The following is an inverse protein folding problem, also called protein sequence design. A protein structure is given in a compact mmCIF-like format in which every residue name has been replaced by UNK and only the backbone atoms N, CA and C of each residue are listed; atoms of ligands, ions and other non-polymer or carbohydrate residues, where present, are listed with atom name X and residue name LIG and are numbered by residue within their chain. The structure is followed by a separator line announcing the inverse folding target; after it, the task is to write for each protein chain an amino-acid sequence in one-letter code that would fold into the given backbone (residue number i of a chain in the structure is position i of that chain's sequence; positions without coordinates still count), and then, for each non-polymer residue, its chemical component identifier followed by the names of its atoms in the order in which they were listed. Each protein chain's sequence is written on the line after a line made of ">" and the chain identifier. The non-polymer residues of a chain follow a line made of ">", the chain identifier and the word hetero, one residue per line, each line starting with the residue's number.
data_IF_456739899064
#
_entry.id   IF_456739899064
#
_cell.length_a   1.000
_cell.length_b   1.000
_cell.length_c   1.000
_cell.angle_alpha   90.00
_cell.angle_beta   90.00
_cell.angle_gamma   90.00
#
_symmetry.space_group_name_H-M   'P 1'
#
loop_
_entity.id
_entity.type
_entity.pdbx_description
1 polymer ?
#
# COMPACT_ATOMS: atom_id res chain seq x y z
N UNK A 1 -25.14 13.82 -6.01
CA UNK A 1 -24.46 14.54 -4.94
C UNK A 1 -24.47 13.34 -4.25
N UNK A 2 -23.35 12.40 -3.88
CA UNK A 2 -23.18 11.04 -3.44
C UNK A 2 -22.50 11.27 -1.96
N UNK A 3 -23.25 11.38 -0.59
CA UNK A 3 -22.58 11.29 0.20
C UNK A 3 -22.02 10.00 0.92
N UNK A 4 -20.79 9.91 0.84
CA UNK A 4 -20.09 8.70 1.50
C UNK A 4 -20.18 8.80 2.94
N UNK A 5 -21.15 8.45 3.87
CA UNK A 5 -20.75 8.42 4.95
C UNK A 5 -20.09 7.31 5.73
N UNK A 6 -18.81 6.96 6.10
CA UNK A 6 -18.61 6.28 6.63
C UNK A 6 -18.73 6.15 7.67
N UNK A 7 -19.58 5.36 8.40
CA UNK A 7 -20.24 4.63 9.12
C UNK A 7 -18.89 3.78 10.14
N UNK A 8 -18.06 4.58 10.58
CA UNK A 8 -17.00 3.66 11.50
C UNK A 8 -17.86 3.13 12.61
N UNK A 9 -19.11 2.81 12.45
CA UNK A 9 -19.96 1.47 13.45
C UNK A 9 -19.48 0.21 13.72
N UNK A 10 -18.13 -0.33 13.77
CA UNK A 10 -17.93 -1.45 14.54
C UNK A 10 -18.11 -0.91 16.14
N UNK A 11 -19.66 -1.85 16.15
CA UNK A 11 -20.67 -2.00 17.60
C UNK A 11 -19.31 -2.42 17.97
N UNK A 12 -19.12 -2.53 19.61
CA UNK A 12 -17.90 -2.96 20.38
C UNK A 12 -18.70 -4.09 20.65
N UNK A 13 -17.58 -5.42 21.24
CA UNK A 13 -17.78 -6.56 21.68
C UNK A 13 -19.41 -6.37 22.36
N UNK A 14 -20.26 -7.21 22.03
CA UNK A 14 -21.56 -7.60 22.49
C UNK A 14 -21.36 -8.57 23.59
N UNK A 15 -20.59 -9.15 23.70
CA UNK A 15 -20.45 -10.36 24.76
C UNK A 15 -19.17 -10.30 24.75
N UNK A 16 -18.65 -10.96 25.83
CA UNK A 16 -17.63 -11.39 26.78
C UNK A 16 -16.82 -11.87 25.65
N UNK A 17 -15.46 -11.91 25.81
CA UNK A 17 -14.34 -12.61 24.92
C UNK A 17 -13.20 -13.08 26.09
N UNK A 18 -12.64 -14.43 25.71
CA UNK A 18 -11.75 -14.77 26.47
C UNK A 18 -10.35 -14.81 25.63
N UNK A 19 -9.60 -13.88 25.42
CA UNK A 19 -8.04 -14.47 24.65
C UNK A 19 -7.37 -14.80 25.70
N UNK A 20 -6.01 -14.79 24.67
CA UNK A 20 -4.71 -14.74 25.82
C UNK A 20 -4.33 -13.91 26.42
N UNK A 21 -3.93 -14.20 27.63
CA UNK A 21 -3.38 -13.52 29.02
C UNK A 21 -2.29 -11.78 28.09
N UNK A 22 -2.96 -11.10 28.65
CA UNK A 22 -1.70 -9.76 28.45
C UNK A 22 -2.32 -8.96 27.30
N UNK A 23 -3.43 -9.49 26.42
CA UNK A 23 -4.35 -9.15 25.16
C UNK A 23 -4.60 -7.55 25.30
N UNK A 24 -5.40 -7.09 26.55
CA UNK A 24 -6.00 -6.11 26.53
C UNK A 24 -5.17 -5.19 27.13
N UNK A 25 -3.67 -5.18 27.97
CA UNK A 25 -2.68 -4.38 28.10
C UNK A 25 -1.82 -4.58 26.66
N UNK A 26 -1.67 -5.12 25.46
CA UNK A 26 -1.19 -5.34 24.54
C UNK A 26 -1.61 -4.15 23.77
N UNK A 27 -3.57 -4.13 23.56
CA UNK A 27 -4.14 -3.67 22.97
C UNK A 27 -4.01 -2.07 23.05
N UNK A 28 -3.99 -1.89 24.46
CA UNK A 28 -3.94 -0.15 25.36
C UNK A 28 -2.37 0.37 24.79
N UNK A 29 -1.35 -0.67 24.78
CA UNK A 29 -0.69 0.25 24.94
C UNK A 29 -0.09 0.75 22.82
N UNK A 30 -0.41 -0.46 22.22
CA UNK A 30 -0.11 -0.58 20.78
C UNK A 30 -1.22 0.97 20.30
N UNK A 31 -2.42 0.71 21.40
CA UNK A 31 -3.20 2.69 20.86
C UNK A 31 -2.68 3.58 21.04
N UNK A 32 -2.35 3.53 22.50
CA UNK A 32 -1.22 5.01 22.77
C UNK A 32 0.07 5.42 22.27
N UNK A 33 0.86 3.89 21.82
CA UNK A 33 1.99 4.49 20.85
C UNK A 33 1.78 5.02 19.54
N UNK A 34 0.61 4.38 19.16
CA UNK A 34 -0.01 5.38 17.96
C UNK A 34 -0.14 6.45 17.92
N UNK A 35 -1.53 6.67 19.20
CA UNK A 35 -2.08 8.36 19.44
C UNK A 35 -0.77 8.78 19.45
N UNK A 36 0.25 8.70 20.41
CA UNK A 36 1.57 9.75 20.91
C UNK A 36 2.64 9.85 19.29
N UNK A 37 2.42 9.20 18.56
CA UNK A 37 3.49 8.81 17.20
C UNK A 37 2.82 9.98 16.38
N UNK A 38 1.44 9.81 15.98
CA UNK A 38 0.68 10.45 15.33
C UNK A 38 0.15 11.77 15.72
N UNK A 39 -0.16 11.78 16.63
CA UNK A 39 -0.23 13.25 17.67
C UNK A 39 -2.01 13.23 17.91
N UNK A 40 -2.46 12.25 17.51
CA UNK A 40 -4.19 11.52 17.67
C UNK A 40 -4.55 12.16 18.83
N UNK A 41 -5.25 13.01 18.95
CA UNK A 41 -6.19 13.24 19.86
C UNK A 41 -7.52 12.23 20.42
N UNK A 42 -8.01 11.85 21.47
CA UNK A 42 -9.23 11.28 21.85
C UNK A 42 -10.21 12.33 22.46
N UNK A 43 -11.21 12.14 21.50
CA UNK A 43 -12.57 13.03 22.09
C UNK A 43 -13.74 12.02 22.33
N UNK A 44 -14.74 12.78 23.23
CA UNK A 44 -16.34 11.96 23.39
C UNK A 44 -17.22 13.34 23.42
N UNK A 45 -18.41 12.71 22.62
CA UNK A 45 -19.33 13.82 22.54
C UNK A 45 -20.77 13.40 23.07
N UNK A 46 -20.87 13.73 24.15
CA UNK A 46 -22.41 13.34 25.07
C UNK A 46 -21.74 11.70 25.40
N UNK A 47 -22.92 11.06 24.97
CA UNK A 47 -22.77 9.60 25.35
C UNK A 47 -22.66 8.36 24.32
N UNK A 48 -21.74 9.26 22.80
CA UNK A 48 -21.09 8.90 22.17
C UNK A 48 -19.86 8.49 22.72
N UNK A 49 -19.22 6.84 21.96
CA UNK A 49 -18.47 6.41 22.49
C UNK A 49 -16.86 7.43 21.92
N UNK A 50 -15.98 7.02 22.96
CA UNK A 50 -14.71 7.56 22.62
C UNK A 50 -13.96 7.73 21.07
N UNK A 51 -13.89 8.57 20.47
CA UNK A 51 -13.19 8.24 18.96
C UNK A 51 -11.84 9.30 18.93
N UNK A 52 -11.10 8.81 17.99
CA UNK A 52 -10.13 9.84 17.41
C UNK A 52 -10.29 10.94 17.24
N UNK A 53 -10.17 12.24 17.47
CA UNK A 53 -11.04 13.36 16.83
C UNK A 53 -10.81 14.04 15.85
N UNK A 54 -11.32 13.58 14.99
CA UNK A 54 -11.87 13.95 13.39
C UNK A 54 -11.63 15.76 12.91
N UNK A 55 -11.53 16.20 14.03
CA UNK A 55 -11.67 17.42 13.86
C UNK A 55 -10.54 18.18 14.43
N UNK A 56 -9.82 17.70 14.99
CA UNK A 56 -8.45 17.75 15.40
C UNK A 56 -7.20 18.29 14.32
N UNK A 57 -6.88 18.97 14.12
CA UNK A 57 -6.44 19.57 13.09
C UNK A 57 -5.12 18.46 12.24
N UNK A 58 -4.75 17.87 12.78
CA UNK A 58 -3.67 17.10 12.96
C UNK A 58 -4.61 15.63 11.88
N UNK A 59 -5.43 15.01 12.70
CA UNK A 59 -6.29 14.06 12.07
C UNK A 59 -6.78 14.67 10.70
N UNK A 60 -7.58 16.23 10.56
CA UNK A 60 -8.06 16.35 9.32
C UNK A 60 -7.30 17.05 8.47
N UNK A 61 -5.97 17.58 8.31
CA UNK A 61 -5.34 18.32 7.78
C UNK A 61 -4.33 17.05 7.03
N UNK A 62 -4.38 15.74 7.89
CA UNK A 62 -3.68 14.18 7.27
C UNK A 62 -2.10 14.81 7.87
N UNK A 63 -2.11 14.97 9.17
CA UNK A 63 -0.84 14.73 9.97
C UNK A 63 0.56 15.85 9.21
N UNK A 64 -0.23 17.00 9.08
CA UNK A 64 1.07 17.62 9.01
C UNK A 64 2.45 18.27 9.30
N UNK A 65 1.95 17.88 10.77
CA UNK A 65 3.53 18.02 11.68
C UNK A 65 4.31 16.27 11.91
N UNK A 66 3.74 15.54 11.32
CA UNK A 66 4.58 14.10 11.18
C UNK A 66 4.75 13.90 9.86
N UNK A 67 6.48 13.23 9.76
CA UNK A 67 7.15 12.78 9.05
C UNK A 67 6.68 12.27 8.07
N UNK A 68 6.57 12.23 6.60
CA UNK A 68 6.11 11.13 5.96
C UNK A 68 6.65 9.40 5.64
N UNK A 69 7.94 9.42 6.48
CA UNK A 69 8.54 7.88 6.73
C UNK A 69 8.00 7.65 8.19
N UNK A 70 7.60 8.25 9.14
CA UNK A 70 6.96 7.87 9.98
C UNK A 70 5.58 7.52 9.59
N UNK A 71 4.91 8.86 9.57
CA UNK A 71 3.34 8.83 8.87
C UNK A 71 3.25 7.71 8.12
N UNK A 72 3.52 6.92 7.15
CA UNK A 72 3.45 6.33 6.03
C UNK A 72 3.72 4.69 7.01
N UNK A 73 4.69 4.61 7.86
CA UNK A 73 5.26 3.52 8.02
C UNK A 73 4.68 2.81 9.55
N UNK A 74 4.00 3.75 10.25
CA UNK A 74 2.97 3.96 11.57
C UNK A 74 1.90 3.73 10.96
N UNK A 75 1.11 4.17 10.23
CA UNK A 75 -0.10 3.56 9.27
C UNK A 75 -0.33 1.99 8.70
N UNK A 76 0.94 2.09 8.14
CA UNK A 76 1.18 0.67 7.77
C UNK A 76 0.95 -0.49 8.30
N UNK A 77 2.27 -0.73 10.08
CA UNK A 77 2.05 -1.17 10.84
C UNK A 77 0.50 -1.40 11.45
N UNK A 78 0.20 0.06 11.62
CA UNK A 78 -1.26 -0.11 12.58
C UNK A 78 -2.55 -0.78 11.84
N UNK A 79 -2.27 -0.48 10.39
CA UNK A 79 -3.42 -1.09 9.90
C UNK A 79 -2.99 -2.70 9.88
N UNK A 80 -2.43 -3.06 9.54
CA UNK A 80 -1.91 -4.48 9.58
C UNK A 80 -1.92 -5.39 10.48
N UNK A 81 -1.53 -4.60 11.56
CA UNK A 81 -1.98 -5.09 13.53
C UNK A 81 -3.47 -5.04 13.65
N UNK A 82 -4.47 -4.23 13.59
CA UNK A 82 -5.69 -3.78 13.83
C UNK A 82 -6.35 -5.42 12.71
N UNK A 83 -5.79 -5.23 11.76
CA UNK A 83 -6.25 -6.63 10.55
C UNK A 83 -6.21 -7.93 11.29
N UNK A 84 -5.12 -8.04 12.17
CA UNK A 84 -4.58 -9.21 12.62
C UNK A 84 -5.56 -9.72 13.79
N UNK A 85 -5.85 -8.49 14.85
CA UNK A 85 -6.65 -8.71 16.36
C UNK A 85 -7.49 -9.15 15.87
N UNK A 86 -8.58 -8.49 14.62
CA UNK A 86 -9.99 -8.51 14.01
C UNK A 86 -9.75 -10.28 13.75
N UNK A 87 -9.04 -11.39 12.86
CA UNK A 87 -8.55 -12.03 12.83
C UNK A 87 -9.03 -12.89 13.93
N UNK A 88 -7.57 -12.50 15.13
CA UNK A 88 -7.51 -13.19 16.69
C UNK A 88 -8.96 -13.08 17.12
N UNK A 89 -9.51 -11.92 17.43
CA UNK A 89 -10.78 -11.51 17.84
C UNK A 89 -11.94 -13.00 17.48
N UNK A 90 -11.83 -12.88 16.06
CA UNK A 90 -13.18 -14.03 15.50
C UNK A 90 -12.16 -15.16 15.45
N UNK A 91 -11.06 -15.70 15.58
CA UNK A 91 -10.76 -16.85 16.30
C UNK A 91 -10.92 -17.42 17.70
N UNK A 92 -11.01 -16.13 18.56
CA UNK A 92 -11.31 -16.30 19.95
C UNK A 92 -12.75 -16.42 20.24
N UNK A 93 -13.57 -15.68 19.59
CA UNK A 93 -14.77 -15.80 19.77
C UNK A 93 -15.54 -17.27 19.49
N UNK A 94 -15.26 -18.17 18.23
CA UNK A 94 -15.07 -19.61 18.04
C UNK A 94 -14.77 -20.54 18.73
N UNK A 95 -13.07 -20.25 19.11
CA UNK A 95 -12.57 -21.12 20.24
C UNK A 95 -12.01 -20.57 21.57
N UNK A 96 -13.02 -20.12 22.24
CA UNK A 96 -11.95 -19.18 23.33
C UNK A 96 -11.11 -19.96 24.17
N UNK A 97 -9.76 -19.02 24.72
CA UNK A 97 -9.06 -19.38 25.69
C UNK A 97 -9.11 -20.05 26.77
N UNK A 98 -9.08 -21.22 26.89
CA UNK A 98 -9.34 -21.81 28.24
C UNK A 98 -8.86 -21.38 29.23
N UNK A 99 -7.29 -20.83 29.32
CA UNK A 99 -6.41 -20.21 30.73
C UNK A 99 -6.15 -18.85 30.08
N UNK A 100 -7.32 -18.37 29.60
CA UNK A 100 -7.31 -16.33 28.88
C UNK A 100 -7.85 -15.58 29.78
N UNK A 101 -7.53 -14.50 29.37
CA UNK A 101 -8.37 -13.00 30.12
C UNK A 101 -9.47 -12.79 29.85
N UNK A 102 -10.54 -12.41 30.28
CA UNK A 102 -11.95 -11.98 29.90
C UNK A 102 -12.02 -10.62 29.21
N UNK A 103 -12.13 -10.30 28.08
CA UNK A 103 -12.37 -8.81 27.43
C UNK A 103 -13.83 -8.68 27.39
N UNK A 104 -14.18 -7.59 28.50
CA UNK A 104 -15.72 -7.23 28.67
C UNK A 104 -16.21 -6.23 27.39
N UNK A 105 -17.27 -6.18 26.93
CA UNK A 105 -17.84 -4.43 26.38
C UNK A 105 -17.37 -3.19 26.91
N UNK A 106 -17.61 -3.32 28.36
CA UNK A 106 -17.09 -2.03 28.89
C UNK A 106 -15.06 -1.70 29.06
N UNK A 107 -14.46 -3.02 28.66
CA UNK A 107 -13.01 -2.72 28.06
C UNK A 107 -12.82 -2.77 27.20
N UNK A 108 -13.56 -3.40 26.07
CA UNK A 108 -13.51 -2.87 24.64
C UNK A 108 -13.70 -1.12 24.19
N UNK A 109 -14.61 -0.36 25.19
CA UNK A 109 -15.06 0.69 25.12
C UNK A 109 -13.97 2.15 24.98
N UNK A 110 -12.66 1.28 25.68
CA UNK A 110 -11.64 2.03 26.01
C UNK A 110 -10.46 1.73 24.97
N UNK A 111 -10.72 0.98 24.04
CA UNK A 111 -9.25 1.09 22.99
C UNK A 111 -10.32 0.88 21.64
N UNK A 112 -11.49 0.57 21.59
CA UNK A 112 -12.33 0.25 19.77
C UNK A 112 -11.71 1.62 19.35
N UNK A 113 -12.02 2.52 19.59
CA UNK A 113 -11.17 3.95 18.63
C UNK A 113 -9.95 3.25 17.79
N UNK A 114 -9.10 3.20 18.73
CA UNK A 114 -7.82 2.75 18.49
C UNK A 114 -8.10 1.49 17.58
N UNK A 115 -9.07 0.74 16.91
CA UNK A 115 -8.69 -0.09 16.31
C UNK A 115 -9.38 0.14 14.38
N UNK A 116 -9.52 1.93 14.04
CA UNK A 116 -10.20 2.09 13.27
C UNK A 116 -8.55 2.42 12.16
N UNK A 117 -8.87 1.73 11.44
CA UNK A 117 -7.88 1.93 9.38
C UNK A 117 -7.54 3.52 9.63
N UNK A 118 -6.65 3.62 9.27
CA UNK A 118 -5.94 5.04 9.36
C UNK A 118 -5.88 5.16 7.88
N UNK A 119 -5.75 6.19 6.76
CA UNK A 119 -5.31 6.65 5.69
C UNK A 119 -4.59 7.59 5.55
N UNK A 120 -3.47 7.57 4.71
CA UNK A 120 -2.25 8.43 4.37
C UNK A 120 -3.43 9.33 2.82
N UNK A 121 -2.91 10.21 2.47
CA UNK A 121 -3.19 11.09 1.52
C UNK A 121 -2.26 10.93 0.29
N UNK A 122 -2.73 10.76 -0.61
CA UNK A 122 -1.65 10.23 -2.11
C UNK A 122 -0.64 11.36 -1.69
N UNK A 123 -0.35 12.48 -1.77
CA UNK A 123 0.84 13.95 -1.81
C UNK A 123 1.57 13.42 -0.42
N UNK A 124 1.37 12.56 0.34
CA UNK A 124 2.03 12.08 1.03
C UNK A 124 2.85 10.58 1.50
N UNK A 125 2.27 9.96 0.40
CA UNK A 125 2.96 8.58 0.28
C UNK A 125 4.24 8.94 -0.07
N UNK A 126 4.74 8.02 0.74
CA UNK A 126 6.51 7.47 0.26
C UNK A 126 5.75 6.31 -0.40
N UNK A 127 7.26 5.79 -1.51
CA UNK A 127 7.27 4.91 -1.82
C UNK A 127 6.82 3.37 -1.77
N UNK A 128 7.53 3.41 -0.51
CA UNK A 128 6.96 2.02 0.18
C UNK A 128 5.60 2.09 0.07
N UNK A 129 5.19 2.87 0.84
CA UNK A 129 3.34 3.31 0.98
C UNK A 129 2.55 3.19 -0.47
N UNK A 130 3.06 4.04 -1.30
CA UNK A 130 2.40 3.92 -2.83
C UNK A 130 2.86 2.21 -3.20
N UNK A 131 3.97 1.20 -3.03
CA UNK A 131 3.76 0.16 -3.25
C UNK A 131 2.75 -0.82 -2.61
N UNK A 132 2.67 -0.43 -1.13
CA UNK A 132 1.89 -1.36 -0.72
C UNK A 132 0.66 -1.18 -1.06
N UNK A 133 0.30 0.56 -1.32
CA UNK A 133 -1.55 0.12 -2.04
C UNK A 133 -1.39 -0.44 -3.37
N UNK A 134 -0.60 -0.01 -4.54
CA UNK A 134 -0.44 -0.68 -5.78
C UNK A 134 -0.59 -2.64 -5.55
N UNK A 135 0.03 -2.93 -4.45
CA UNK A 135 -0.02 -4.20 -4.67
C UNK A 135 -1.48 -4.78 -3.96
N UNK A 136 -2.04 -4.17 -2.96
CA UNK A 136 -3.03 -3.93 -2.32
C UNK A 136 -4.09 -4.38 -3.31
N UNK A 137 -4.49 -3.04 -4.42
CA UNK A 137 -5.48 -2.64 -5.99
C UNK A 137 -4.72 -3.60 -6.29
N UNK A 138 -4.07 -4.44 -6.65
CA UNK A 138 -3.81 -5.37 -7.58
C UNK A 138 -3.98 -6.86 -7.72
N UNK A 139 -4.49 -7.22 -5.89
CA UNK A 139 -4.58 -8.31 -5.38
C UNK A 139 -6.09 -8.31 -5.79
N UNK A 140 -6.80 -7.36 -4.93
CA UNK A 140 -8.54 -6.94 -5.42
C UNK A 140 -8.59 -7.26 -6.28
N UNK A 141 -8.16 -6.53 -7.40
CA UNK A 141 -8.42 -6.35 -9.34
C UNK A 141 -8.32 -8.10 -9.33
N UNK A 142 -7.80 -8.88 -9.27
CA UNK A 142 -8.14 -10.28 -9.57
C UNK A 142 -8.30 -11.02 -8.51
N UNK A 143 -9.23 -11.10 -8.01
CA UNK A 143 -10.19 -11.16 -6.93
C UNK A 143 -9.84 -11.87 -6.19
N UNK A 144 -8.81 -11.64 -5.32
CA UNK A 144 -8.27 -11.86 -3.73
C UNK A 144 -9.10 -10.78 -3.01
N UNK A 145 -9.24 -11.61 -1.98
CA UNK A 145 -9.82 -10.65 -1.06
C UNK A 145 -8.71 -10.23 -0.31
N UNK A 146 -8.04 -8.90 0.00
CA UNK A 146 -7.18 -8.47 0.61
C UNK A 146 -7.84 -7.17 1.43
N UNK A 147 -7.23 -6.90 2.67
CA UNK A 147 -7.08 -5.71 3.45
C UNK A 147 -8.63 -5.48 3.83
N UNK A 148 -9.94 -6.93 3.61
CA UNK A 148 -11.15 -6.99 4.01
C UNK A 148 -11.98 -6.23 2.38
N UNK A 149 -11.33 -6.02 1.41
CA UNK A 149 -11.60 -5.54 0.43
C UNK A 149 -11.32 -6.47 -0.71
N UNK A 150 -13.03 -6.70 -1.17
CA UNK A 150 -13.40 -7.91 -1.97
C UNK A 150 -13.59 -6.96 -3.54
N UNK A 151 -13.18 -7.26 -4.53
CA UNK A 151 -13.74 -7.11 -6.24
C UNK A 151 -14.72 -7.55 -7.02
N UNK A 152 -16.04 -6.24 -6.81
CA UNK A 152 -17.40 -6.57 -7.29
C UNK A 152 -17.92 -7.53 -7.81
N UNK A 153 -16.52 -7.30 -9.15
CA UNK A 153 -16.56 -7.36 -10.79
C UNK A 153 -16.23 -8.62 -11.46
N UNK A 154 -16.39 -8.98 -12.64
CA UNK A 154 -14.89 -10.36 -12.99
C UNK A 154 -14.18 -10.03 -12.55
N UNK A 155 -13.47 -11.05 -12.08
CA UNK A 155 -11.52 -10.92 -12.05
C UNK A 155 -10.79 -10.47 -12.96
N UNK A 156 -9.85 -9.52 -12.98
CA UNK A 156 -8.83 -9.19 -14.26
C UNK A 156 -7.97 -9.87 -14.29
N UNK A 157 -7.33 -10.48 -15.15
CA UNK A 157 -5.74 -11.10 -15.42
C UNK A 157 -5.06 -10.54 -14.97
N UNK A 158 -4.10 -10.86 -14.19
CA UNK A 158 -2.67 -10.08 -13.94
C UNK A 158 -1.80 -8.95 -15.31
N UNK A 159 -2.08 -9.58 -16.04
CA UNK A 159 -1.86 -7.98 -17.28
C UNK A 159 -2.97 -7.13 -17.16
N UNK A 160 -4.12 -7.63 -17.11
CA UNK A 160 -5.14 -6.61 -16.79
C UNK A 160 -5.10 -5.66 -15.84
N UNK A 161 -4.94 -6.25 -14.67
CA UNK A 161 -4.49 -5.50 -13.46
C UNK A 161 -3.40 -4.43 -13.27
N UNK A 162 -2.63 -5.06 -13.67
CA UNK A 162 -0.77 -4.10 -13.75
C UNK A 162 -1.48 -3.19 -14.91
N UNK A 163 -2.32 -3.76 -15.95
CA UNK A 163 -2.20 -1.87 -17.07
C UNK A 163 -3.01 -1.14 -15.88
N UNK A 164 -4.00 -1.28 -14.98
CA UNK A 164 -5.11 -0.72 -14.07
C UNK A 164 -3.83 0.47 -13.41
N UNK A 165 -2.94 -0.45 -13.16
CA UNK A 165 -1.89 0.05 -11.67
C UNK A 165 -1.06 1.30 -12.81
N UNK A 166 -0.67 0.61 -13.80
CA UNK A 166 0.37 1.33 -14.73
C UNK A 166 -0.45 3.01 -15.04
N UNK A 167 -1.62 2.51 -15.07
CA UNK A 167 -2.77 4.30 -15.19
C UNK A 167 -2.80 4.93 -14.10
N UNK A 168 -2.57 4.07 -12.92
CA UNK A 168 -2.73 4.72 -11.65
C UNK A 168 -1.56 5.42 -10.97
N UNK A 169 -0.33 4.67 -11.42
CA UNK A 169 0.73 5.27 -11.72
C UNK A 169 1.00 6.92 -11.76
N UNK A 170 0.65 7.65 -13.01
CA UNK A 170 0.39 8.98 -13.12
C UNK A 170 -0.35 9.98 -12.38
N UNK A 171 -1.22 9.06 -12.00
CA UNK A 171 -1.56 9.75 -10.53
C UNK A 171 -1.18 10.21 -9.44
N UNK A 172 -0.78 8.77 -8.72
CA UNK A 172 -0.33 8.81 -7.51
C UNK A 172 1.39 8.63 -7.17
N UNK A 173 2.04 8.48 -8.47
CA UNK A 173 3.59 7.56 -8.44
C UNK A 173 4.40 8.94 -8.35
N UNK A 174 4.88 9.76 -7.24
CA UNK A 174 5.36 10.95 -6.84
C UNK A 174 7.02 10.82 -6.68
N UNK A 175 7.81 9.35 -6.78
CA UNK A 175 9.06 9.06 -6.42
C UNK A 175 9.34 8.31 -7.93
N UNK A 176 9.23 8.32 -9.04
CA UNK A 176 8.52 7.61 -10.22
C UNK A 176 9.06 6.08 -10.10
N UNK A 177 8.51 5.47 -8.96
CA UNK A 177 8.45 4.21 -9.03
C UNK A 177 7.19 3.39 -9.30
N UNK A 178 7.80 2.42 -10.80
CA UNK A 178 7.37 1.63 -12.04
C UNK A 178 7.10 0.54 -11.35
N UNK A 179 5.81 0.86 -11.31
CA UNK A 179 5.15 -0.86 -10.53
C UNK A 179 4.87 -1.45 -11.87
N UNK A 180 5.11 -3.04 -12.99
CA UNK A 180 4.78 -3.44 -14.13
C UNK A 180 4.65 -5.20 -13.60
N UNK A 181 3.67 -6.00 -14.01
CA UNK A 181 4.11 -7.47 -14.35
C UNK A 181 4.54 -8.12 -15.01
N UNK A 182 6.07 -8.44 -14.67
CA UNK A 182 6.83 -8.81 -15.24
C UNK A 182 6.37 -10.05 -16.05
N UNK A 183 6.69 -10.18 -17.34
CA UNK A 183 6.15 -11.49 -18.26
C UNK A 183 6.77 -13.01 -17.77
N UNK A 184 5.23 -13.78 -17.21
CA UNK A 184 5.60 -15.00 -16.60
C UNK A 184 5.10 -14.96 -15.44
N UNK A 185 5.10 -13.91 -14.59
CA UNK A 185 5.04 -13.50 -13.28
C UNK A 185 3.72 -13.21 -13.05
N UNK A 186 2.99 -13.18 -11.68
CA UNK A 186 1.70 -12.98 -11.43
C UNK A 186 1.82 -11.60 -10.04
N UNK A 187 3.01 -11.46 -9.95
CA UNK A 187 3.09 -10.05 -9.12
C UNK A 187 3.70 -8.82 -9.64
N UNK A 188 3.28 -7.78 -9.06
CA UNK A 188 3.51 -6.34 -9.07
C UNK A 188 5.29 -6.87 -8.99
N UNK A 189 6.29 -6.20 -9.83
CA UNK A 189 7.82 -6.03 -9.30
C UNK A 189 7.88 -4.30 -9.58
N UNK A 190 9.05 -4.08 -8.73
CA UNK A 190 9.66 -2.54 -9.66
C UNK A 190 10.87 -2.28 -10.58
N UNK A 191 11.70 -1.18 -10.80
CA UNK A 191 11.86 -1.23 -11.81
C UNK A 191 13.72 -1.84 -11.74
N UNK A 192 13.97 -1.65 -10.42
CA UNK A 192 14.91 -2.84 -10.01
C UNK A 192 14.71 -4.26 -10.37
N UNK A 193 13.96 -4.58 -10.37
CA UNK A 193 13.71 -6.46 -10.02
C UNK A 193 13.16 -6.70 -11.85
N UNK A 194 12.49 -6.05 -13.02
CA UNK A 194 12.65 -6.51 -14.25
C UNK A 194 13.35 -5.32 -15.19
N UNK A 195 13.90 -5.84 -16.77
CA UNK A 195 14.06 -4.86 -17.73
C UNK A 195 12.79 -5.26 -18.67
N UNK A 196 12.82 -3.95 -19.10
CA UNK A 196 11.92 -3.68 -20.73
C UNK A 196 12.48 -3.98 -21.66
N UNK A 197 11.70 -4.88 -22.21
CA UNK A 197 11.85 -5.76 -23.78
C UNK A 197 10.88 -4.77 -24.54
N UNK A 198 10.90 -3.89 -25.15
CA UNK A 198 10.21 -2.79 -26.77
C UNK A 198 9.26 -4.25 -27.25
N UNK A 199 9.22 -5.44 -27.47
CA UNK A 199 8.50 -6.59 -27.97
C UNK A 199 8.05 -7.36 -26.96
N UNK A 200 8.19 -7.17 -26.01
CA UNK A 200 7.82 -8.13 -24.93
C UNK A 200 6.83 -7.27 -23.09
N UNK A 201 7.46 -6.14 -22.91
CA UNK A 201 6.94 -5.39 -21.70
C UNK A 201 8.07 -5.47 -20.98
N UNK A 202 7.88 -5.30 -19.85
CA UNK A 202 8.47 -5.97 -18.80
C UNK A 202 8.94 -7.45 -18.68
N UNK A 203 9.64 -7.92 -18.47
CA UNK A 203 10.39 -9.00 -18.19
C UNK A 203 11.56 -9.32 -17.23
N UNK A 204 11.22 -10.25 -16.45
CA UNK A 204 12.67 -10.30 -15.47
C UNK A 204 14.05 -10.76 -16.19
N UNK A 205 15.04 -10.50 -15.61
CA UNK A 205 16.53 -10.74 -15.93
C UNK A 205 16.42 -12.34 -16.83
N UNK A 206 16.30 -13.37 -16.27
CA UNK A 206 16.64 -14.62 -16.81
C UNK A 206 15.34 -14.88 -17.96
N UNK A 207 14.24 -14.42 -18.10
CA UNK A 207 13.02 -14.13 -19.09
C UNK A 207 14.40 -13.52 -20.44
N UNK A 208 14.87 -12.09 -20.36
CA UNK A 208 15.46 -11.29 -21.24
C UNK A 208 16.69 -11.64 -21.83
N UNK A 209 17.28 -12.54 -20.82
CA UNK A 209 18.23 -13.46 -21.21
C UNK A 209 18.19 -15.05 -22.71
N UNK A 210 16.77 -15.47 -21.82
CA UNK A 210 16.23 -16.58 -22.57
C UNK A 210 15.47 -16.37 -23.84
N UNK A 211 14.94 -14.80 -23.98
CA UNK A 211 13.85 -13.97 -25.13
C UNK A 211 15.29 -14.42 -26.55
N UNK A 212 14.20 -16.00 -27.33
CA UNK A 212 14.96 -15.78 -28.24
C UNK A 212 14.35 -14.98 -29.74
N UNK A 213 13.46 -13.84 -29.29
CA UNK A 213 12.85 -13.22 -30.14
C UNK A 213 13.74 -12.17 -31.21
N UNK A 214 13.74 -11.94 -32.38
CA UNK A 214 14.65 -11.22 -33.36
C UNK A 214 14.34 -9.65 -32.59
N UNK A 215 15.15 -9.13 -32.06
CA UNK A 215 15.64 -7.34 -31.77
C UNK A 215 15.20 -7.55 -30.01
N UNK A 216 14.79 -8.55 -29.37
CA UNK A 216 14.92 -8.51 -27.84
C UNK A 216 16.13 -7.91 -27.15
N UNK A 217 16.81 -7.06 -27.58
CA UNK A 217 17.90 -6.31 -26.60
C UNK A 217 17.40 -5.67 -25.65
N UNK A 218 17.48 -6.61 -24.61
CA UNK A 218 17.63 -6.04 -23.03
C UNK A 218 18.00 -4.86 -22.87
N UNK A 219 17.77 -3.54 -23.04
CA UNK A 219 18.53 -2.36 -22.98
C UNK A 219 18.34 -2.19 -21.45
N UNK A 220 19.32 -1.43 -21.00
CA UNK A 220 19.22 -0.58 -19.93
C UNK A 220 18.83 0.63 -20.51
N UNK A 221 18.45 1.34 -19.68
CA UNK A 221 17.14 2.28 -20.02
C UNK A 221 17.66 3.66 -20.89
N UNK A 222 19.14 3.65 -21.45
CA UNK A 222 19.16 4.87 -21.26
C UNK A 222 19.15 5.36 -23.47
N UNK A 223 17.89 5.66 -23.98
CA UNK A 223 17.84 6.26 -25.09
C UNK A 223 17.16 7.30 -25.39
N UNK A 224 17.93 8.40 -25.20
CA UNK A 224 17.16 9.90 -25.15
C UNK A 224 15.91 10.46 -25.74
N UNK A 225 15.44 9.88 -27.21
CA UNK A 225 14.63 9.88 -28.16
C UNK A 225 13.59 9.41 -27.74
N UNK A 226 13.48 8.53 -27.01
CA UNK A 226 12.49 7.80 -26.29
C UNK A 226 11.22 8.15 -24.98
N UNK A 227 11.08 9.48 -24.93
CA UNK A 227 10.19 9.37 -23.72
C UNK A 227 10.62 9.22 -22.52
N UNK A 228 12.26 9.64 -22.34
CA UNK A 228 12.42 9.61 -20.74
C UNK A 228 12.66 8.48 -19.83
N UNK A 229 14.18 8.87 -19.17
CA UNK A 229 15.20 9.64 -19.34
C UNK A 229 16.58 9.26 -18.67
N UNK A 230 17.62 8.81 -19.14
CA UNK A 230 18.92 8.19 -19.19
C UNK A 230 20.28 8.59 -18.58
N UNK A 231 20.70 7.40 -18.04
CA UNK A 231 22.45 7.93 -17.77
C UNK A 231 22.98 6.35 -17.84
N UNK A 232 23.39 6.57 -19.38
CA UNK A 232 24.38 5.15 -19.42
C UNK A 232 25.72 6.03 -19.01
N UNK A 233 26.87 5.64 -18.09
CA UNK A 233 27.75 5.84 -17.95
C UNK A 233 28.53 4.29 -18.12
N UNK A 234 29.43 3.87 -19.12
CA UNK A 234 30.26 3.12 -19.17
C UNK A 234 30.91 3.82 -20.07
N UNK A 235 32.53 4.62 -20.03
CA UNK A 235 33.84 4.51 -20.32
C UNK A 235 33.81 4.87 -22.09
N UNK A 236 34.59 5.88 -22.10
CA UNK A 236 35.16 6.83 -23.31
C UNK A 236 34.77 5.91 -24.76
N UNK A 237 33.36 5.38 -25.08
CA UNK A 237 32.88 5.10 -26.52
C UNK A 237 31.37 5.49 -26.68
N UNK A 238 31.02 6.17 -27.39
CA UNK A 238 29.67 6.62 -27.40
C UNK A 238 28.90 5.41 -28.57
N UNK A 239 28.20 5.30 -28.26
CA UNK A 239 27.30 4.04 -28.46
C UNK A 239 26.10 4.95 -28.86
N UNK A 240 26.37 4.75 -30.92
CA UNK A 240 24.79 5.02 -31.32
C UNK A 240 23.52 4.78 -31.15
N UNK A 241 22.38 4.71 -30.43
CA UNK A 241 21.14 4.53 -30.74
C UNK A 241 20.80 4.18 -31.89
N UNK A 242 20.40 2.64 -32.16
CA UNK A 242 19.82 2.69 -34.07
C UNK A 242 18.42 2.69 -34.42
N UNK A 243 17.65 3.55 -33.60
CA UNK A 243 15.90 4.05 -33.83
C UNK A 243 16.68 5.66 -33.39
N UNK A 244 17.84 6.35 -33.72
CA UNK A 244 17.91 7.67 -33.43
C UNK A 244 18.60 8.06 -35.27
N UNK A 245 18.02 7.39 -36.38
CA UNK A 245 18.84 7.63 -37.69
C UNK A 245 19.25 8.88 -37.68
N UNK A 246 20.20 9.58 -37.39
CA UNK A 246 21.12 10.80 -37.88
C UNK A 246 20.22 12.37 -37.82
N UNK A 247 19.15 12.10 -36.95
CA UNK A 247 18.51 13.85 -37.00
C UNK A 247 18.65 14.27 -35.63
N UNK A 248 19.44 15.37 -35.68
CA UNK A 248 20.03 16.28 -34.73
C UNK A 248 21.00 16.57 -34.33
N UNK A 249 21.85 17.53 -35.62
CA UNK A 249 22.73 18.06 -34.82
C UNK A 249 22.32 19.51 -34.26
N UNK A 250 23.07 19.24 -32.87
CA UNK A 250 23.04 20.16 -32.03
C UNK A 250 24.35 20.91 -32.10
N UNK A 251 23.97 22.78 -32.35
CA UNK A 251 25.07 23.58 -32.89
C UNK A 251 25.52 23.96 -31.23
N UNK A 252 26.28 24.34 -30.97
CA UNK A 252 27.56 24.85 -29.71
C UNK A 252 26.75 25.46 -28.95
#
# INVERSE_FOLDING_TARGET
>A
MSYHVFFSFSTGLTEPITAPKGTLASILRHVESVEETLGLKRSQYKDNPVHWDTFDPNYRLGFPDVDDEILCKTVLEHNAWVRRLYADIAKWASNPVADGETITPEDAQTFWHGLQMLRVKPDRWTGEYYRSRMEHYYEVMRGRDDEGVSWPAPKLSPKQAGAVIWLLADLLDHDDIRLEVARGNDHLSSDDEYTWCSKCGAVTDEDANACRKRDCKASSRDCPKCNGWGRIEKGDKEIECPKCDGQGTVYA
#
